data_IF_096921506225
#
_entry.id   IF_096921506225
#
_cell.length_a   1.000
_cell.length_b   1.000
_cell.length_c   1.000
_cell.angle_alpha   90.00
_cell.angle_beta   90.00
_cell.angle_gamma   90.00
#
_symmetry.space_group_name_H-M   'P 1'
#
loop_
_entity.id
_entity.type
_entity.pdbx_description
1 polymer ?
#
# COMPACT_ATOMS: atom_id res chain seq x y z
N UNK A 1 5.02 -14.88 -18.90
CA UNK A 1 5.44 -14.22 -17.78
C UNK A 1 4.52 -12.68 -18.33
N UNK A 2 4.38 -12.06 -17.43
CA UNK A 2 3.92 -10.49 -17.87
C UNK A 2 4.83 -9.14 -16.53
N UNK A 3 5.17 -8.12 -17.24
CA UNK A 3 6.02 -7.47 -16.30
C UNK A 3 5.35 -5.86 -16.71
N UNK A 4 5.61 -5.01 -16.01
CA UNK A 4 4.59 -3.95 -15.62
C UNK A 4 5.59 -3.07 -15.03
N UNK A 5 5.68 -2.00 -15.71
CA UNK A 5 6.34 -0.90 -15.75
C UNK A 5 5.71 0.44 -14.31
N UNK A 6 5.88 0.34 -13.07
CA UNK A 6 5.78 1.09 -12.30
C UNK A 6 6.90 2.85 -11.75
N UNK A 7 5.60 4.06 -12.35
CA UNK A 7 6.45 4.77 -11.51
C UNK A 7 5.31 5.47 -10.61
N UNK A 8 6.10 5.93 -9.07
CA UNK A 8 5.11 6.41 -8.22
C UNK A 8 5.67 7.29 -7.64
N UNK A 9 5.31 8.66 -6.98
CA UNK A 9 6.18 9.61 -6.61
C UNK A 9 6.70 9.02 -5.53
N UNK A 10 6.00 8.79 -4.47
CA UNK A 10 6.09 8.43 -3.06
C UNK A 10 7.52 7.07 -2.82
N UNK A 11 7.51 6.31 -3.67
CA UNK A 11 8.49 5.46 -3.88
C UNK A 11 10.04 6.03 -4.61
N UNK A 12 9.74 7.13 -4.63
CA UNK A 12 11.06 8.08 -4.92
C UNK A 12 12.07 8.67 -3.91
N UNK A 13 10.84 8.68 -2.79
CA UNK A 13 11.66 9.33 -1.39
C UNK A 13 12.43 8.12 -0.91
N UNK A 14 12.33 7.07 -1.32
CA UNK A 14 13.55 6.60 -0.89
C UNK A 14 14.60 6.12 -2.12
N UNK A 15 14.40 6.94 -2.99
CA UNK A 15 15.67 6.61 -3.73
C UNK A 15 15.55 5.57 -5.36
N UNK A 16 14.16 4.87 -5.23
CA UNK A 16 13.79 3.99 -6.30
C UNK A 16 13.32 4.67 -7.47
N UNK A 17 13.11 4.94 -8.62
CA UNK A 17 13.67 5.51 -9.47
C UNK A 17 11.62 5.17 -10.18
N UNK A 18 12.11 3.52 -10.46
CA UNK A 18 10.73 2.94 -10.63
C UNK A 18 10.54 1.41 -10.45
N UNK A 19 9.50 0.70 -10.22
CA UNK A 19 9.95 -0.80 -10.13
C UNK A 19 8.93 -1.64 -11.39
N UNK A 20 9.97 -2.42 -11.57
CA UNK A 20 9.43 -3.73 -13.19
C UNK A 20 8.92 -4.64 -11.74
N UNK A 21 7.58 -5.16 -12.26
CA UNK A 21 6.93 -6.09 -11.61
C UNK A 21 6.67 -7.21 -12.15
N UNK A 22 6.73 -8.07 -12.03
CA UNK A 22 6.62 -9.56 -12.72
C UNK A 22 6.27 -10.48 -12.60
N UNK A 23 4.92 -10.81 -13.20
CA UNK A 23 4.18 -12.16 -12.68
C UNK A 23 4.57 -13.32 -13.32
N UNK A 24 5.13 -14.16 -12.77
CA UNK A 24 5.28 -15.07 -12.90
C UNK A 24 4.40 -16.51 -13.09
N UNK A 25 4.29 -17.73 -14.18
CA UNK A 25 3.55 -18.95 -14.00
C UNK A 25 4.19 -19.05 -12.45
N UNK A 26 3.07 -20.13 -11.70
CA UNK A 26 3.10 -20.63 -10.90
C UNK A 26 4.29 -21.83 -10.86
N UNK A 27 5.63 -21.11 -10.22
CA UNK A 27 6.77 -22.73 -10.21
C UNK A 27 7.12 -22.81 -8.35
N UNK A 28 6.53 -23.96 -8.09
CA UNK A 28 7.17 -24.63 -7.31
C UNK A 28 8.56 -24.12 -6.80
N UNK A 29 9.28 -24.03 -5.48
CA UNK A 29 9.96 -24.48 -5.58
C UNK A 29 10.26 -25.21 -3.69
N UNK A 30 11.56 -25.94 -3.95
CA UNK A 30 12.02 -26.63 -2.55
C UNK A 30 13.30 -26.12 -1.97
N UNK A 31 13.72 -25.11 -1.98
CA UNK A 31 15.11 -24.65 -1.71
C UNK A 31 14.65 -22.95 -1.88
N UNK A 32 16.05 -22.21 -1.40
CA UNK A 32 16.30 -20.35 -1.53
C UNK A 32 17.41 -20.43 -3.11
N UNK A 33 17.87 -21.65 -3.27
CA UNK A 33 18.75 -21.83 -4.93
C UNK A 33 18.36 -21.60 -5.85
N UNK A 34 17.02 -22.78 -5.93
CA UNK A 34 15.59 -22.40 -6.67
C UNK A 34 15.08 -21.19 -6.58
N UNK A 35 15.07 -20.40 -6.06
CA UNK A 35 14.07 -19.06 -6.21
C UNK A 35 15.37 -18.41 -6.84
N UNK A 36 16.56 -18.30 -6.31
CA UNK A 36 17.72 -17.50 -6.88
C UNK A 36 17.38 -17.66 -8.56
N UNK A 37 17.66 -19.04 -9.11
CA UNK A 37 17.73 -19.48 -10.66
C UNK A 37 16.45 -18.72 -10.93
N UNK A 38 15.54 -18.65 -10.24
CA UNK A 38 14.27 -18.06 -11.18
C UNK A 38 14.32 -16.68 -10.83
N UNK A 39 15.34 -15.92 -10.06
CA UNK A 39 15.30 -14.65 -9.97
C UNK A 39 16.21 -13.86 -11.00
N UNK A 40 17.18 -14.17 -11.52
CA UNK A 40 18.03 -14.33 -12.32
C UNK A 40 17.26 -14.62 -13.99
N UNK A 41 16.59 -15.62 -14.15
CA UNK A 41 15.70 -16.34 -14.94
C UNK A 41 14.93 -15.13 -15.92
N UNK A 42 14.31 -14.53 -14.88
CA UNK A 42 13.64 -13.03 -15.15
C UNK A 42 14.05 -12.50 -14.99
N UNK A 43 15.09 -11.66 -14.42
CA UNK A 43 16.54 -11.01 -14.38
C UNK A 43 16.83 -10.44 -15.99
N UNK A 44 17.22 -11.33 -16.40
CA UNK A 44 18.29 -11.15 -17.84
C UNK A 44 17.04 -11.53 -19.10
N UNK A 45 15.48 -11.48 -18.51
CA UNK A 45 14.32 -11.54 -19.43
C UNK A 45 14.49 -10.20 -19.70
N UNK A 46 14.40 -9.48 -18.32
CA UNK A 46 13.78 -8.37 -18.32
C UNK A 46 14.60 -7.16 -18.35
N UNK A 47 15.86 -7.60 -18.16
CA UNK A 47 17.05 -6.44 -18.80
C UNK A 47 18.13 -6.54 -19.17
N UNK A 48 18.30 -5.92 -20.90
CA UNK A 48 19.13 -6.21 -21.41
C UNK A 48 20.21 -5.65 -21.12
N UNK A 49 21.29 -7.06 -20.49
CA UNK A 49 22.75 -6.87 -19.45
C UNK A 49 23.73 -7.61 -20.32
N UNK A 50 24.81 -7.29 -20.82
CA UNK A 50 25.54 -8.15 -21.41
C UNK A 50 26.72 -9.26 -20.66
N UNK A 51 26.69 -8.44 -18.86
CA UNK A 51 27.72 -9.10 -17.87
C UNK A 51 26.91 -9.65 -16.83
N UNK A 52 27.15 -10.78 -16.29
CA UNK A 52 26.32 -11.33 -15.15
C UNK A 52 26.71 -10.26 -13.63
N UNK A 53 25.46 -10.08 -13.34
CA UNK A 53 25.22 -9.23 -11.84
C UNK A 53 25.17 -10.27 -10.84
N UNK A 54 25.72 -9.95 -9.60
CA UNK A 54 26.20 -11.09 -8.41
C UNK A 54 24.49 -10.34 -7.66
N UNK A 55 23.70 -11.22 -7.67
CA UNK A 55 22.41 -12.09 -6.98
C UNK A 55 22.85 -12.07 -5.71
N UNK A 56 22.63 -10.89 -4.27
CA UNK A 56 23.15 -11.34 -3.01
C UNK A 56 20.94 -11.97 -2.34
N UNK A 57 21.35 -12.77 -2.02
CA UNK A 57 20.22 -12.80 -0.83
C UNK A 57 20.31 -12.28 1.13
N UNK A 58 19.43 -11.61 1.06
CA UNK A 58 19.57 -10.68 2.52
C UNK A 58 18.12 -11.88 3.75
N UNK A 59 17.68 -11.93 3.11
CA UNK A 59 16.28 -12.33 3.95
C UNK A 59 14.98 -13.26 3.23
N UNK A 60 14.29 -13.43 4.27
CA UNK A 60 12.89 -13.74 4.12
C UNK A 60 12.28 -13.54 4.71
N UNK A 61 11.01 -13.32 5.10
CA UNK A 61 9.46 -13.28 6.19
C UNK A 61 8.64 -13.58 6.18
N UNK A 62 7.58 -14.28 6.84
CA UNK A 62 6.16 -14.54 6.47
C UNK A 62 5.41 -13.16 6.59
N UNK A 63 4.30 -13.56 5.75
CA UNK A 63 3.23 -12.52 5.20
C UNK A 63 1.97 -13.03 5.31
N UNK A 64 1.51 -12.95 6.45
CA UNK A 64 0.32 -13.70 6.67
C UNK A 64 0.39 -15.51 7.39
N UNK A 65 -0.30 -16.39 6.99
CA UNK A 65 0.00 -17.58 7.11
C UNK A 65 0.16 -18.63 5.39
N UNK A 66 0.29 -17.69 4.46
CA UNK A 66 0.07 -18.24 3.05
C UNK A 66 1.63 -17.65 2.09
N UNK A 67 2.27 -16.51 2.57
CA UNK A 67 2.70 -15.77 2.23
C UNK A 67 4.49 -16.09 2.51
N UNK A 68 5.46 -15.87 1.98
CA UNK A 68 6.57 -16.01 1.95
C UNK A 68 7.14 -14.85 1.34
N UNK A 69 7.84 -13.41 2.23
CA UNK A 69 8.46 -12.64 0.83
C UNK A 69 10.15 -12.39 1.20
N UNK A 70 10.85 -13.18 0.14
CA UNK A 70 12.54 -13.21 -0.04
C UNK A 70 12.48 -11.54 -0.97
N UNK A 71 14.22 -11.49 -0.35
CA UNK A 71 14.68 -10.05 -0.48
C UNK A 71 16.06 -10.49 -1.00
N UNK A 72 16.71 -10.21 -2.30
CA UNK A 72 18.10 -9.95 -2.58
C UNK A 72 18.11 -8.80 -3.50
N UNK A 73 19.50 -8.75 -3.35
CA UNK A 73 20.29 -7.21 -4.15
C UNK A 73 20.97 -7.79 -5.33
N UNK A 74 20.59 -6.80 -6.36
CA UNK A 74 21.92 -7.18 -7.81
C UNK A 74 22.93 -5.87 -6.84
N UNK A 75 24.12 -6.22 -6.88
CA UNK A 75 25.17 -4.82 -6.81
C UNK A 75 25.57 -4.32 -8.30
N UNK A 76 25.04 -2.90 -8.15
CA UNK A 76 26.01 -2.69 -9.09
C UNK A 76 26.96 -1.81 -8.93
N UNK A 77 27.82 -1.33 -10.16
CA UNK A 77 29.70 -1.14 -10.30
C UNK A 77 29.11 0.14 -9.34
N UNK A 78 28.20 1.40 -9.36
CA UNK A 78 29.16 2.73 -8.83
C UNK A 78 28.23 2.20 -6.99
N UNK A 79 28.45 1.19 -6.95
CA UNK A 79 27.86 0.29 -5.02
C UNK A 79 26.31 0.85 -4.58
N UNK A 80 25.23 1.30 -5.75
CA UNK A 80 24.05 0.84 -5.48
C UNK A 80 24.00 0.11 -5.98
N UNK A 81 22.49 -0.57 -5.60
CA UNK A 81 21.61 -2.25 -5.83
C UNK A 81 20.43 -1.95 -6.55
N UNK A 82 20.19 -2.71 -6.98
CA UNK A 82 18.38 -2.98 -7.71
C UNK A 82 18.11 -3.96 -6.22
N UNK A 83 16.88 -3.69 -5.70
CA UNK A 83 16.53 -4.72 -5.24
C UNK A 83 15.27 -5.42 -5.27
N UNK A 84 15.49 -6.74 -5.05
CA UNK A 84 14.74 -7.87 -5.61
C UNK A 84 13.73 -8.43 -4.58
N UNK A 85 12.42 -8.71 -4.61
CA UNK A 85 11.18 -8.87 -3.66
C UNK A 85 10.85 -10.07 -4.51
N UNK A 86 10.89 -11.03 -3.98
CA UNK A 86 9.92 -12.30 -4.39
C UNK A 86 8.83 -12.91 -3.36
N UNK A 87 7.69 -12.33 -3.82
CA UNK A 87 6.29 -13.35 -3.34
C UNK A 87 6.26 -14.11 -3.59
N UNK A 88 6.38 -15.49 -2.66
CA UNK A 88 5.38 -16.73 -3.06
C UNK A 88 4.29 -16.73 -1.98
N UNK A 89 3.58 -17.64 -2.63
CA UNK A 89 2.01 -18.38 -1.72
C UNK A 89 1.95 -19.65 -2.01
N UNK A 90 1.80 -20.38 -0.78
CA UNK A 90 2.16 -22.18 -0.58
C UNK A 90 2.75 -22.98 -1.20
N UNK A 91 4.56 -22.41 -1.23
CA UNK A 91 5.63 -22.48 -1.91
C UNK A 91 5.73 -22.52 -3.35
N UNK A 92 5.11 -21.30 -3.80
CA UNK A 92 5.54 -21.40 -5.12
C UNK A 92 5.55 -19.94 -5.13
N UNK A 93 6.17 -19.47 -5.83
CA UNK A 93 6.99 -18.28 -6.50
C UNK A 93 5.69 -17.77 -7.33
N UNK A 94 5.41 -16.11 -7.65
CA UNK A 94 4.54 -15.75 -7.70
C UNK A 94 4.47 -14.52 -8.46
N UNK A 95 5.47 -13.89 -7.91
CA UNK A 95 6.05 -12.17 -8.13
C UNK A 95 7.33 -12.31 -8.11
N UNK A 96 7.85 -11.30 -9.31
CA UNK A 96 9.09 -10.70 -9.02
C UNK A 96 9.26 -9.55 -9.11
N UNK A 97 9.63 -8.89 -8.14
CA UNK A 97 10.10 -7.43 -8.06
C UNK A 97 11.37 -6.61 -8.45
N UNK A 98 11.67 -6.09 -9.22
CA UNK A 98 12.74 -5.03 -9.38
C UNK A 98 12.66 -3.73 -8.86
N UNK A 99 13.21 -3.25 -7.84
CA UNK A 99 13.27 -1.78 -7.27
C UNK A 99 14.80 -1.16 -8.07
N UNK A 100 14.45 -0.44 -8.90
CA UNK A 100 15.59 0.72 -9.73
C UNK A 100 15.85 1.74 -9.33
N UNK A 101 17.13 2.20 -8.89
CA UNK A 101 17.69 3.08 -8.25
C UNK A 101 17.42 4.83 -9.58
N UNK A 102 17.92 5.63 -8.76
CA UNK A 102 18.04 6.64 -10.29
C UNK A 102 18.58 7.41 -10.94
N UNK A 103 20.09 6.50 -10.85
CA UNK A 103 21.27 5.77 -11.45
C UNK A 103 21.71 4.66 -11.61
N UNK A 104 20.77 4.08 -12.61
CA UNK A 104 20.97 2.28 -12.62
C UNK A 104 22.23 2.29 -13.34
N UNK A 105 23.04 2.88 -14.31
CA UNK A 105 23.56 3.08 -14.98
C UNK A 105 23.59 2.06 -16.18
N UNK A 106 24.38 1.08 -16.50
CA UNK A 106 24.27 0.96 -17.60
C UNK A 106 23.18 -0.36 -17.89
N UNK A 107 21.76 -0.13 -17.37
CA UNK A 107 20.90 -0.77 -17.28
C UNK A 107 19.77 -0.50 -18.10
N UNK A 108 19.73 -1.12 -19.10
CA UNK A 108 18.75 -1.14 -20.24
C UNK A 108 17.34 -1.91 -19.90
N UNK A 109 15.85 -1.26 -19.84
CA UNK A 109 14.97 -2.45 -19.67
C UNK A 109 14.46 -2.69 -21.20
N UNK A 110 14.33 -3.96 -21.28
CA UNK A 110 13.49 -5.08 -22.61
C UNK A 110 12.05 -4.51 -22.42
N UNK A 111 11.70 -3.28 -23.24
CA UNK A 111 10.64 -2.40 -23.51
C UNK A 111 9.76 -3.14 -23.54
N UNK A 112 9.42 -4.22 -24.58
CA UNK A 112 8.89 -5.24 -25.01
C UNK A 112 8.26 -6.03 -24.16
N UNK A 113 8.67 -5.93 -23.03
CA UNK A 113 7.60 -7.05 -21.83
C UNK A 113 7.24 -6.15 -21.03
N UNK A 114 7.13 -4.76 -20.71
CA UNK A 114 6.39 -3.96 -20.27
C UNK A 114 4.82 -3.55 -20.63
N UNK A 115 3.77 -4.33 -19.76
CA UNK A 115 2.27 -3.68 -20.03
C UNK A 115 1.61 -2.67 -18.90
N UNK A 116 1.16 -2.21 -19.81
CA UNK A 116 0.11 -1.11 -18.41
C UNK A 116 -0.31 -2.40 -17.58
N UNK A 117 -0.34 -2.31 -16.11
CA UNK A 117 -1.36 -2.96 -15.35
C UNK A 117 -2.55 -2.92 -15.53
N UNK A 118 -2.94 -4.19 -15.60
CA UNK A 118 -4.96 -4.42 -16.05
C UNK A 118 -5.70 -3.60 -14.86
N UNK A 119 -6.34 -2.87 -15.25
CA UNK A 119 -7.57 -1.97 -14.58
C UNK A 119 -8.14 -3.32 -13.87
N UNK A 120 -8.42 -3.75 -12.80
CA UNK A 120 -9.27 -4.39 -11.51
C UNK A 120 -10.89 -4.36 -11.92
N UNK A 121 -11.50 -4.70 -12.23
CA UNK A 121 -12.94 -4.77 -13.37
C UNK A 121 -14.30 -4.84 -12.57
N UNK A 122 -14.09 -6.48 -11.56
CA UNK A 122 -15.08 -6.64 -10.74
C UNK A 122 -14.92 -7.55 -9.31
N UNK A 123 -15.32 -7.35 -7.98
CA UNK A 123 -15.41 -8.02 -6.93
C UNK A 123 -16.37 -8.49 -6.20
N UNK A 124 -16.53 -9.39 -5.66
CA UNK A 124 -17.26 -10.53 -4.90
C UNK A 124 -16.90 -10.27 -3.27
N UNK A 125 -18.12 -9.83 -2.67
CA UNK A 125 -17.53 -9.97 -0.90
C UNK A 125 -18.31 -11.04 -0.39
N UNK A 126 -17.73 -11.61 0.60
CA UNK A 126 -18.17 -12.88 1.18
C UNK A 126 -17.74 -12.32 2.74
N UNK A 127 -18.86 -11.89 3.83
CA UNK A 127 -18.85 -11.27 4.88
C UNK A 127 -18.84 -12.83 5.95
N UNK A 128 -18.29 -12.98 7.30
CA UNK A 128 -17.97 -13.54 7.94
C UNK A 128 -17.19 -13.58 9.14
N UNK A 129 -17.89 -13.81 10.32
CA UNK A 129 -17.21 -13.63 12.09
C UNK A 129 -15.83 -14.40 12.21
N UNK A 130 -15.59 -14.60 11.27
CA UNK A 130 -14.15 -15.50 11.72
C UNK A 130 -12.71 -14.64 12.21
N UNK A 131 -12.33 -15.02 12.99
CA UNK A 131 -10.56 -14.93 13.00
C UNK A 131 -10.04 -14.14 11.73
N UNK A 132 -9.97 -13.12 11.80
CA UNK A 132 -8.96 -12.89 10.33
C UNK A 132 -8.07 -13.79 10.05
N UNK A 133 -8.01 -14.42 8.65
CA UNK A 133 -6.75 -15.10 8.63
C UNK A 133 -5.61 -14.57 8.53
N UNK A 134 -4.97 -15.67 8.92
CA UNK A 134 -3.31 -15.23 9.41
C UNK A 134 -2.88 -14.14 10.20
N UNK A 135 -3.46 -13.46 10.76
CA UNK A 135 -3.65 -12.59 11.75
C UNK A 135 -3.64 -13.15 13.61
N UNK A 136 -2.60 -12.39 14.28
CA UNK A 136 -2.45 -12.51 15.46
C UNK A 136 -2.94 -11.52 16.40
N UNK A 137 -3.74 -11.29 17.47
CA UNK A 137 -3.84 -10.27 18.15
C UNK A 137 -2.63 -10.07 18.89
N UNK A 138 -2.00 -9.09 19.22
CA UNK A 138 -1.71 -8.28 19.98
C UNK A 138 -1.66 -7.44 21.01
N UNK A 139 -0.97 -6.89 21.67
CA UNK A 139 -1.47 -5.85 23.29
C UNK A 139 -1.26 -4.45 22.62
N UNK A 140 -0.67 -4.43 21.67
CA UNK A 140 0.17 -3.14 21.28
C UNK A 140 0.42 -2.91 20.03
N UNK A 141 0.01 -1.71 18.99
CA UNK A 141 0.80 -1.55 17.50
C UNK A 141 2.16 -1.56 17.70
N UNK A 142 2.37 -2.41 16.31
CA UNK A 142 4.15 -2.14 15.69
C UNK A 142 3.81 -0.94 14.89
N UNK A 143 4.39 0.73 15.00
CA UNK A 143 4.32 1.76 14.93
C UNK A 143 5.35 1.35 13.36
N UNK A 144 4.80 1.79 12.21
CA UNK A 144 5.34 1.99 10.54
C UNK A 144 5.82 2.92 10.61
N UNK A 145 6.62 4.00 9.77
CA UNK A 145 6.96 5.04 9.44
C UNK A 145 7.86 5.09 8.15
N UNK A 146 7.14 4.50 6.93
CA UNK A 146 7.98 4.08 6.20
C UNK A 146 8.51 4.85 5.58
N UNK A 147 8.08 6.02 4.97
CA UNK A 147 8.57 6.87 4.10
C UNK A 147 9.37 8.36 5.93
N UNK A 148 9.70 7.86 6.85
CA UNK A 148 10.12 8.57 8.37
C UNK A 148 9.08 9.06 8.73
N UNK A 149 9.48 10.57 9.16
CA UNK A 149 8.26 11.46 10.53
C UNK A 149 7.99 12.59 9.71
N UNK A 150 6.73 13.11 9.40
CA UNK A 150 7.03 14.50 8.78
C UNK A 150 7.15 15.28 9.86
N UNK A 151 7.64 16.57 9.41
CA UNK A 151 7.84 17.96 9.98
C UNK A 151 6.58 18.89 9.40
N UNK A 152 6.03 19.32 10.05
CA UNK A 152 5.00 20.40 9.84
C UNK A 152 4.16 21.17 10.87
N UNK A 153 4.01 22.18 10.70
CA UNK A 153 3.29 23.19 11.81
C UNK A 153 2.12 22.46 11.55
N UNK A 154 0.99 22.36 12.80
CA UNK A 154 -0.31 21.18 12.78
C UNK A 154 -1.28 22.81 12.49
N UNK A 155 -1.50 23.99 12.71
CA UNK A 155 -1.70 25.02 12.53
C UNK A 155 -2.17 25.45 11.10
N UNK A 156 -1.18 24.99 10.49
CA UNK A 156 -0.76 24.86 8.69
C UNK A 156 -1.45 23.73 8.24
N UNK A 157 -1.66 22.92 8.66
CA UNK A 157 -1.80 21.22 8.17
C UNK A 157 -3.80 21.70 7.68
N UNK A 158 -3.54 21.25 6.55
CA UNK A 158 -4.54 21.54 5.44
C UNK A 158 -5.06 20.01 4.89
N UNK A 159 -6.57 19.59 5.05
CA UNK A 159 -7.38 18.59 4.00
C UNK A 159 -8.10 18.83 2.91
N UNK A 160 -6.92 18.46 1.84
CA UNK A 160 -7.67 18.56 0.64
C UNK A 160 -8.75 17.42 0.02
N UNK A 161 -9.50 17.76 -0.15
CA UNK A 161 -10.76 16.74 -0.92
C UNK A 161 -11.46 17.11 -2.04
N UNK A 162 -10.97 16.16 -3.10
CA UNK A 162 -10.57 16.95 -4.42
C UNK A 162 -10.99 15.82 -5.81
N UNK A 163 -10.92 15.87 -6.95
CA UNK A 163 -11.04 15.25 -8.04
C UNK A 163 -12.41 14.99 -8.24
N UNK A 164 -13.11 14.24 -8.89
CA UNK A 164 -14.58 14.06 -9.00
C UNK A 164 -15.31 13.88 -8.31
N UNK A 165 -15.52 15.27 -7.66
CA UNK A 165 -16.64 15.79 -6.56
C UNK A 165 -16.85 17.04 -6.40
N UNK A 166 -18.70 16.82 -6.94
CA UNK A 166 -18.90 18.44 -6.79
C UNK A 166 -18.63 19.44 -6.35
N UNK A 167 -18.54 19.51 -4.91
CA UNK A 167 -17.90 20.71 -4.06
C UNK A 167 -16.68 20.15 -3.48
N UNK A 168 -15.46 20.21 -4.39
CA UNK A 168 -13.96 20.48 -3.98
C UNK A 168 -14.11 21.38 -2.66
N UNK A 169 -13.09 21.07 -1.87
CA UNK A 169 -12.77 21.38 -0.15
C UNK A 169 -11.24 21.41 0.08
N UNK A 170 -11.13 22.39 0.87
CA UNK A 170 -9.90 22.18 1.93
C UNK A 170 -10.04 22.68 2.91
N UNK A 171 -9.76 21.85 4.24
CA UNK A 171 -10.30 22.31 4.93
C UNK A 171 -9.23 22.16 6.38
N UNK A 172 -9.19 22.86 7.29
CA UNK A 172 -8.41 22.93 8.31
C UNK A 172 -9.14 22.33 9.84
N UNK A 173 -8.30 21.95 10.62
CA UNK A 173 -8.96 21.20 11.91
C UNK A 173 -10.27 21.53 12.00
N UNK A 174 -10.26 23.57 12.39
CA UNK A 174 -11.55 23.78 13.04
C UNK A 174 -12.92 23.49 11.91
N UNK A 175 -12.63 23.26 10.29
CA UNK A 175 -13.22 22.94 9.51
C UNK A 175 -14.12 21.54 9.74
N UNK A 176 -12.97 20.45 10.10
CA UNK A 176 -13.55 19.39 10.67
C UNK A 176 -14.27 18.34 11.56
N UNK A 177 -13.92 19.54 12.22
CA UNK A 177 -14.84 19.48 13.74
C UNK A 177 -16.01 19.88 14.11
N UNK A 178 -16.48 21.01 12.79
CA UNK A 178 -17.63 21.04 12.41
C UNK A 178 -18.81 19.82 12.00
N UNK A 179 -18.41 18.92 11.99
CA UNK A 179 -18.98 18.28 10.88
C UNK A 179 -19.73 16.89 12.73
N UNK A 180 -19.12 17.26 13.48
CA UNK A 180 -19.16 16.43 14.57
C UNK A 180 -18.32 15.00 14.59
N UNK A 181 -18.51 14.57 15.59
CA UNK A 181 -17.23 13.11 16.36
C UNK A 181 -18.47 11.73 16.41
N UNK A 182 -17.79 10.77 15.46
CA UNK A 182 -18.77 9.57 16.47
C UNK A 182 -17.57 8.20 16.62
N UNK A 183 -17.92 7.86 17.69
CA UNK A 183 -16.92 7.03 18.45
C UNK A 183 -17.55 5.67 17.58
N UNK A 184 -15.79 4.80 17.46
CA UNK A 184 -15.94 4.07 16.94
C UNK A 184 -15.19 2.70 17.81
N UNK A 185 -15.29 1.33 18.61
CA UNK A 185 -14.71 0.35 18.66
C UNK A 185 -14.02 -0.45 17.24
N UNK A 186 -12.74 -0.48 17.40
CA UNK A 186 -12.48 -1.25 15.72
C UNK A 186 -11.12 -2.10 16.56
N UNK A 187 -10.85 -3.12 15.05
CA UNK A 187 -10.07 -4.05 15.33
C UNK A 187 -8.96 -3.43 14.04
N UNK A 188 -7.76 -3.57 14.11
CA UNK A 188 -6.49 -2.79 13.39
C UNK A 188 -5.82 -3.97 13.16
N UNK A 189 -5.42 -4.11 11.49
CA UNK A 189 -5.02 -5.60 11.02
C UNK A 189 -3.99 -4.95 10.29
N UNK A 190 -2.71 -5.47 10.55
CA UNK A 190 -1.51 -5.27 9.94
C UNK A 190 -1.35 -6.30 8.72
N UNK A 191 -0.99 -5.87 7.36
CA UNK A 191 -0.60 -6.67 6.43
C UNK A 191 0.04 -8.35 7.11
N UNK A 192 1.31 -7.97 7.58
CA UNK A 192 2.70 -8.52 7.99
C UNK A 192 1.86 -9.71 9.07
N UNK A 193 0.68 -9.56 9.49
CA UNK A 193 -0.25 -10.92 10.24
C UNK A 193 0.16 -10.71 11.86
N UNK A 194 -0.35 -9.29 12.26
CA UNK A 194 -0.48 -9.61 13.53
C UNK A 194 -1.82 -8.39 13.39
N UNK A 195 -2.48 -8.19 14.45
CA UNK A 195 -3.67 -7.47 15.06
C UNK A 195 -3.46 -6.89 16.39
N UNK A 196 -4.44 -5.73 16.45
CA UNK A 196 -4.81 -4.93 17.58
C UNK A 196 -6.41 -5.05 17.92
N UNK A 197 -6.65 -5.62 18.76
CA UNK A 197 -8.50 -5.63 18.30
C UNK A 197 -9.01 -4.11 20.13
N UNK A 198 -10.25 -3.87 19.70
CA UNK A 198 -10.88 -3.49 20.34
C UNK A 198 -10.44 -1.85 20.95
N UNK A 199 -9.40 -1.19 19.59
CA UNK A 199 -9.54 0.05 19.57
C UNK A 199 -10.46 1.25 19.65
N UNK A 200 -10.52 2.02 21.02
CA UNK A 200 -11.60 3.14 21.12
C UNK A 200 -11.05 4.45 20.32
N UNK A 201 -11.76 4.52 18.92
CA UNK A 201 -11.11 5.60 18.31
C UNK A 201 -12.44 6.95 18.05
N UNK A 202 -11.91 8.00 17.79
CA UNK A 202 -12.81 9.16 17.73
C UNK A 202 -12.78 10.05 16.78
N UNK A 203 -13.69 9.99 15.44
CA UNK A 203 -13.62 10.62 14.49
C UNK A 203 -14.56 10.95 13.59
N UNK A 204 -14.71 11.73 12.33
CA UNK A 204 -15.94 12.43 11.46
C UNK A 204 -15.94 10.98 10.96
N UNK A 205 -17.19 10.50 10.54
CA UNK A 205 -17.82 10.04 9.76
C UNK A 205 -17.79 9.98 8.32
N UNK A 206 -16.85 9.02 7.14
CA UNK A 206 -16.40 9.61 6.39
C UNK A 206 -17.97 9.47 5.26
N UNK A 207 -18.83 9.40 5.97
CA UNK A 207 -20.34 9.50 4.90
C UNK A 207 -20.50 11.11 5.10
N UNK A 208 -19.89 11.51 6.39
CA UNK A 208 -20.20 13.54 6.42
C UNK A 208 -19.19 13.96 5.24
N UNK A 209 -18.17 13.17 5.19
CA UNK A 209 -16.82 13.84 4.06
C UNK A 209 -17.57 14.17 2.65
N UNK A 210 -18.20 12.78 2.43
CA UNK A 210 -19.36 12.30 0.82
C UNK A 210 -20.43 13.34 1.06
N UNK A 211 -21.11 13.42 1.79
CA UNK A 211 -21.99 14.28 2.14
C UNK A 211 -21.73 15.86 1.68
N UNK A 212 -20.70 16.41 1.91
CA UNK A 212 -20.36 17.37 1.77
C UNK A 212 -19.70 17.60 0.39
N UNK A 213 -18.59 16.98 -0.21
CA UNK A 213 -18.24 16.83 -1.37
C UNK A 213 -18.87 16.33 -2.66
N UNK A 214 -20.05 15.85 -2.25
CA UNK A 214 -20.76 15.02 -3.39
C UNK A 214 -20.35 14.40 -4.15
N UNK A 215 -19.67 13.14 -4.30
CA UNK A 215 -19.06 12.27 -5.82
C UNK A 215 -19.88 12.22 -7.23
N UNK A 216 -19.15 12.38 -7.96
CA UNK A 216 -19.55 12.67 -9.30
C UNK A 216 -19.79 11.14 -9.57
N UNK A 217 -20.52 10.94 -10.39
CA UNK A 217 -20.87 9.41 -11.31
C UNK A 217 -19.66 9.32 -11.90
N UNK A 218 -19.05 7.66 -12.16
CA UNK A 218 -17.82 7.37 -12.47
C UNK A 218 -16.78 7.49 -11.81
N UNK A 219 -17.00 7.98 -10.38
CA UNK A 219 -15.62 7.76 -9.16
C UNK A 219 -15.70 5.88 -9.05
N UNK A 220 -14.20 5.68 -9.11
CA UNK A 220 -13.84 4.32 -8.74
C UNK A 220 -13.08 3.98 -7.68
N UNK A 221 -12.30 5.05 -7.69
CA UNK A 221 -11.20 4.77 -6.68
C UNK A 221 -11.13 5.96 -5.96
N UNK A 222 -10.31 5.44 -4.60
CA UNK A 222 -10.26 6.73 -3.74
C UNK A 222 -8.45 7.05 -3.72
N UNK A 223 -7.76 7.83 -3.91
CA UNK A 223 -6.62 8.31 -3.81
C UNK A 223 -6.43 8.74 -2.35
N UNK A 224 -5.21 8.66 -1.81
CA UNK A 224 -5.10 9.65 -0.49
C UNK A 224 -3.60 9.55 -0.40
N UNK A 225 -3.13 10.62 0.48
CA UNK A 225 -1.85 11.18 0.43
C UNK A 225 -1.57 11.76 1.64
N UNK A 226 -0.36 11.73 2.44
CA UNK A 226 -0.04 11.98 4.08
C UNK A 226 0.98 12.74 3.55
N UNK A 227 1.30 13.58 4.87
CA UNK A 227 2.25 14.67 4.68
C UNK A 227 3.79 14.23 4.65
N UNK A 228 4.03 13.03 5.12
CA UNK A 228 5.05 12.47 4.48
C UNK A 228 5.11 11.70 3.15
N UNK A 229 4.06 12.47 2.23
CA UNK A 229 4.35 11.94 1.11
C UNK A 229 3.93 10.34 0.65
N UNK A 230 2.99 9.39 1.92
CA UNK A 230 2.89 8.22 1.88
C UNK A 230 1.43 8.58 0.99
N UNK A 231 1.41 7.11 0.02
CA UNK A 231 0.20 7.58 -1.15
C UNK A 231 -0.30 5.76 -0.94
N UNK A 232 -1.23 5.88 -1.00
CA UNK A 232 -2.39 4.35 -1.45
C UNK A 232 -3.54 5.04 -1.85
N UNK A 233 -4.66 3.72 -2.69
CA UNK A 233 -5.33 3.96 -3.30
C UNK A 233 -6.11 2.46 -2.95
N UNK A 234 -7.74 2.48 -3.11
CA UNK A 234 -8.44 1.75 -3.10
C UNK A 234 -9.67 1.89 -3.54
N UNK A 235 -10.75 1.10 -3.28
CA UNK A 235 -11.80 1.32 -4.45
C UNK A 235 -12.72 1.81 -3.76
N UNK A 236 -13.37 2.91 -4.77
CA UNK A 236 -14.31 3.46 -4.02
C UNK A 236 -15.84 3.10 -2.87
N UNK A 237 -16.22 1.85 -3.28
CA UNK A 237 -16.68 1.16 -2.54
C UNK A 237 -16.76 0.77 -1.33
N UNK A 238 -15.18 0.71 -0.85
CA UNK A 238 -14.67 1.11 0.71
C UNK A 238 -14.80 1.52 1.26
N UNK A 239 -15.05 3.09 1.11
CA UNK A 239 -15.12 4.04 1.34
C UNK A 239 -16.74 4.53 2.06
N UNK A 240 -17.85 3.83 0.84
CA UNK A 240 -19.55 3.48 1.19
C UNK A 240 -19.69 2.36 2.32
N UNK A 241 -18.51 1.54 2.67
CA UNK A 241 -18.97 0.59 3.94
C UNK A 241 -18.98 1.40 5.20
N UNK A 242 -19.59 0.99 5.86
CA UNK A 242 -19.55 1.16 7.83
C UNK A 242 -18.55 1.23 8.36
N UNK A 243 -18.18 2.39 9.52
CA UNK A 243 -17.54 2.21 10.49
C UNK A 243 -16.06 2.60 9.50
N UNK A 244 -16.25 3.48 8.08
CA UNK A 244 -15.14 4.39 7.91
C UNK A 244 -15.11 5.55 8.49
N UNK A 245 -13.53 6.83 8.72
CA UNK A 245 -13.40 7.48 9.42
C UNK A 245 -12.86 8.34 9.34
N UNK A 246 -12.21 9.82 9.07
CA UNK A 246 -10.90 10.33 9.63
C UNK A 246 -11.40 10.41 10.94
N UNK A 247 -9.97 9.29 11.49
CA UNK A 247 -9.30 9.36 13.06
C UNK A 247 -8.80 11.16 13.76
N UNK A 248 -9.11 11.37 14.79
CA UNK A 248 -8.68 12.68 15.35
C UNK A 248 -8.17 12.04 16.77
N UNK A 249 -9.20 11.08 17.79
CA UNK A 249 -8.43 10.63 19.18
C UNK A 249 -8.58 9.31 18.84
N UNK A 250 -8.03 8.67 19.96
CA UNK A 250 -7.34 7.61 19.56
C UNK A 250 -7.31 6.61 21.68
N UNK A 251 -7.90 6.05 22.28
CA UNK A 251 -8.30 5.60 23.60
C UNK A 251 -8.59 6.75 24.53
N UNK A 252 -9.57 7.82 24.22
CA UNK A 252 -9.95 9.31 25.01
C UNK A 252 -8.88 10.20 25.12
N UNK A 253 -7.69 10.44 24.01
CA UNK A 253 -6.81 11.60 24.15
C UNK A 253 -6.87 11.49 22.16
N UNK A 254 -6.45 12.77 22.22
CA UNK A 254 -5.97 13.19 20.71
C UNK A 254 -5.19 12.07 20.16
N UNK A 255 -4.90 11.49 19.10
CA UNK A 255 -4.08 10.92 18.14
C UNK A 255 -2.49 11.50 19.05
N UNK A 256 -1.25 10.43 18.78
CA UNK A 256 -0.27 10.76 19.08
C UNK A 256 0.58 10.79 18.13
N UNK A 257 1.32 11.75 17.73
CA UNK A 257 1.73 12.15 16.54
C UNK A 257 2.34 10.88 15.48
N UNK A 258 3.05 9.98 16.05
CA UNK A 258 3.13 8.65 15.54
C UNK A 258 2.14 8.01 14.96
N UNK A 259 1.27 8.19 15.66
CA UNK A 259 -0.25 7.49 15.07
C UNK A 259 -1.09 7.96 14.03
N UNK A 260 -0.59 9.35 13.63
CA UNK A 260 -0.74 10.05 12.74
C UNK A 260 -1.73 11.03 13.17
N UNK A 261 -1.46 12.14 13.99
CA UNK A 261 -1.76 13.45 14.42
C UNK A 261 -1.59 14.46 13.39
N UNK A 262 -2.61 15.55 13.30
CA UNK A 262 -3.79 15.17 13.26
C UNK A 262 -5.08 14.57 12.84
N UNK A 263 -5.06 13.93 11.72
CA UNK A 263 -6.04 13.35 11.51
C UNK A 263 -5.31 11.64 10.65
N UNK A 264 -6.06 11.14 10.83
CA UNK A 264 -5.66 9.62 10.05
C UNK A 264 -6.57 9.31 9.35
N UNK A 265 -7.17 8.88 7.89
CA UNK A 265 -7.86 8.07 7.53
C UNK A 265 -7.68 6.28 8.37
N UNK A 266 -9.16 5.74 8.41
CA UNK A 266 -9.10 4.26 9.20
C UNK A 266 -10.37 3.98 8.21
N UNK A 267 -9.68 2.74 7.60
CA UNK A 267 -10.42 1.91 6.61
C UNK A 267 -10.80 0.26 7.48
N UNK A 268 -11.20 0.02 8.50
CA UNK A 268 -11.36 -1.37 9.84
C UNK A 268 -11.26 -2.25 9.09
N UNK A 269 -12.10 -2.91 8.10
CA UNK A 269 -12.37 -3.81 6.98
C UNK A 269 -10.90 -4.59 6.02
N UNK A 270 -10.29 -3.24 5.86
CA UNK A 270 -8.94 -3.53 4.79
C UNK A 270 -7.66 -3.10 6.03
N UNK A 271 -6.52 -3.76 5.34
CA UNK A 271 -5.13 -3.68 5.74
C UNK A 271 -4.47 -2.62 6.28
N UNK A 272 -3.73 -2.34 7.72
CA UNK A 272 -3.59 -1.31 7.55
C UNK A 272 -3.26 -0.01 6.76
N UNK A 273 -2.24 -0.64 6.42
CA UNK A 273 -1.61 0.20 4.74
C UNK A 273 -2.39 0.89 3.95
N UNK A 274 -3.78 1.19 4.11
CA UNK A 274 -4.85 1.75 3.08
C UNK A 274 -4.97 2.99 4.08
N UNK A 275 -4.99 2.59 5.74
CA UNK A 275 -5.44 3.63 6.71
C UNK A 275 -4.46 4.59 6.69
N UNK A 276 -4.13 5.83 5.98
CA UNK A 276 -3.10 6.61 5.98
C UNK A 276 -3.18 7.23 7.05
N UNK A 277 -1.96 8.14 7.41
CA UNK A 277 -1.37 8.81 8.54
C UNK A 277 -1.28 10.15 7.83
N UNK A 278 -1.48 10.90 9.23
CA UNK A 278 -0.74 12.73 8.70
C UNK A 278 -1.58 13.05 7.39
N UNK A 279 -2.86 12.03 6.96
CA UNK A 279 -3.49 12.67 5.74
C UNK A 279 -3.76 14.05 5.61
N UNK A 280 -3.42 14.45 4.13
CA UNK A 280 -3.75 16.00 3.58
C UNK A 280 -4.11 15.92 2.74
N UNK A 281 -4.34 14.68 1.49
CA UNK A 281 -5.73 14.53 0.37
C UNK A 281 -6.21 13.65 0.47
N UNK A 282 -7.84 13.38 -0.09
CA UNK A 282 -8.25 12.72 -0.76
C UNK A 282 -8.62 13.06 -2.09
N UNK A 283 -8.12 12.24 -3.00
CA UNK A 283 -8.98 12.03 -4.38
C UNK A 283 -9.76 11.27 -5.05
N UNK A 284 -11.35 11.74 -5.50
CA UNK A 284 -11.91 11.06 -6.08
C UNK A 284 -11.56 10.79 -7.66
N UNK A 285 -11.39 9.42 -7.75
CA UNK A 285 -10.82 9.54 -9.05
C UNK A 285 -11.61 8.05 -10.01
N UNK A 286 -11.74 8.63 -11.35
CA UNK A 286 -11.84 6.93 -11.94
C UNK A 286 -10.53 6.33 -12.44
N UNK A 287 -9.85 6.55 -12.31
CA UNK A 287 -8.06 5.79 -12.90
C UNK A 287 -6.98 5.48 -11.63
N UNK A 288 -6.87 3.98 -12.14
CA UNK A 288 -6.52 3.80 -11.05
C UNK A 288 -4.84 4.12 -11.40
N UNK A 289 -4.22 4.47 -10.01
CA UNK A 289 -2.75 4.60 -9.73
C UNK A 289 -2.13 3.87 -9.05
N UNK A 290 -1.08 3.05 -8.51
CA UNK A 290 -0.42 2.47 -7.84
C UNK A 290 -0.47 3.80 -6.64
N UNK A 291 -0.21 3.03 -5.10
CA UNK A 291 0.16 4.13 -4.04
C UNK A 291 1.32 3.47 -3.70
N UNK A 292 1.96 4.23 -2.33
CA UNK A 292 3.34 3.22 -2.25
C UNK A 292 4.00 1.66 -2.18
N UNK A 293 2.17 1.04 -1.34
CA UNK A 293 2.92 -0.68 -1.64
C UNK A 293 2.16 -1.03 -2.61
N UNK A 294 1.10 -0.24 -3.30
CA UNK A 294 0.63 -0.62 -4.38
C UNK A 294 1.79 -0.85 -5.36
N UNK A 295 2.74 -0.54 -5.45
CA UNK A 295 4.07 -0.15 -6.20
C UNK A 295 4.50 -0.94 -6.16
N UNK A 296 4.91 -1.92 -5.12
CA UNK A 296 5.95 -2.67 -4.18
C UNK A 296 4.62 -4.19 -4.37
N UNK A 297 4.16 -4.47 -5.32
CA UNK A 297 3.00 -5.68 -5.10
C UNK A 297 1.92 -5.83 -4.78
N UNK A 298 1.74 -4.78 -3.72
CA UNK A 298 0.56 -5.28 -2.51
C UNK A 298 -0.64 -5.02 -3.19
N UNK A 299 -1.66 -5.89 -2.81
CA UNK A 299 -3.23 -5.09 -3.45
C UNK A 299 -3.72 -4.07 -3.22
N UNK A 300 -4.41 -3.91 -4.28
CA UNK A 300 -5.41 -2.66 -5.06
C UNK A 300 -6.47 -2.55 -3.68
N UNK A 301 -7.34 -3.42 -3.55
CA UNK A 301 -8.38 -3.53 -2.31
C UNK A 301 -7.64 -3.51 -1.37
N UNK A 302 -7.46 -5.19 -0.54
CA UNK A 302 -6.80 -4.98 0.34
C UNK A 302 -7.91 -5.53 2.08
N UNK A 303 -8.50 -6.12 1.42
CA UNK A 303 -9.14 -6.97 2.40
C UNK A 303 -8.90 -7.54 3.25
N UNK A 304 -9.04 -7.59 4.40
CA UNK A 304 -8.53 -8.78 5.68
C UNK A 304 -8.80 -10.15 5.46
N UNK A 305 -10.07 -10.33 5.49
CA UNK A 305 -10.64 -11.55 5.51
C UNK A 305 -10.47 -12.39 3.94
N UNK A 306 -10.35 -11.75 3.05
CA UNK A 306 -9.79 -12.20 1.62
C UNK A 306 -8.70 -12.74 1.12
N UNK A 307 -7.58 -12.37 2.16
CA UNK A 307 -6.17 -12.48 2.51
C UNK A 307 -5.55 -11.77 1.16
N UNK A 308 -5.97 -10.43 0.81
CA UNK A 308 -5.14 -9.51 -0.07
C UNK A 308 -4.69 -9.10 0.21
N UNK A 309 -2.97 -9.57 0.43
CA UNK A 309 -1.48 -9.19 0.56
C UNK A 309 -1.23 -8.71 -0.57
N UNK A 310 -1.13 -9.40 -1.76
CA UNK A 310 -0.22 -9.12 -2.55
C UNK A 310 -1.14 -9.06 -3.79
N UNK A 311 -0.96 -8.48 -5.20
CA UNK A 311 -1.79 -8.79 -6.34
C UNK A 311 -1.53 -10.27 -6.87
N UNK A 312 -2.91 -10.74 -7.42
CA UNK A 312 -3.17 -11.96 -7.95
C UNK A 312 -3.46 -12.29 -9.65
N UNK A 313 -2.94 -11.28 -10.21
CA UNK A 313 -3.71 -11.34 -11.88
C UNK A 313 -3.45 -12.60 -12.60
#
# INVERSE_FOLDING_TARGET
MKCYFIEEKSIRIKGVKYVVDCVVEEKRYGDVKEIRDMVNAVFYAVFDVKNPFKLVFESNEPIGSSHLLYRFRYMLDNGRFIGVRVVTKNNAVRRVLFTVPEEPGKLNLNIGLANEQPVLTEYNDPSSKEQPPGQVFIPNFVIYNILGIPKFNVEEWRLEVSGLVENPVTLDLEGLFRFGLAEYLIDFHCVTGWSVGNIRMKGIPFERILSLVKPMEGVKWIYTEGMDGYTTIFPFEEVLKPNVFLALEMNGRPLEFLHGYPVRLIVPHLYGWKSAKWLRKIVFTDKYVNGYWESFGYHPRGRVFEEERFKDY
#
